data_IF_942000220485
#
_entry.id   IF_942000220485
#
_cell.length_a   1.000
_cell.length_b   1.000
_cell.length_c   1.000
_cell.angle_alpha   90.00
_cell.angle_beta   90.00
_cell.angle_gamma   90.00
#
_symmetry.space_group_name_H-M   'P 1'
#
loop_
_entity.id
_entity.type
_entity.pdbx_description
1 polymer ?
#
# COMPACT_ATOMS: atom_id res chain seq x y z
N UNK A 1 34.24 -3.75 6.27
CA UNK A 1 33.70 -4.35 5.03
C UNK A 1 32.11 -4.70 4.72
N UNK A 2 31.71 -4.07 3.37
CA UNK A 2 30.64 -4.13 2.94
C UNK A 2 30.08 -5.54 2.25
N UNK A 3 28.99 -6.41 2.26
CA UNK A 3 28.81 -7.31 0.98
C UNK A 3 27.76 -6.89 0.72
N UNK A 4 26.94 -7.35 -0.35
CA UNK A 4 26.02 -7.24 -1.69
C UNK A 4 25.48 -8.52 -1.76
N UNK A 5 24.40 -8.78 -1.67
CA UNK A 5 23.99 -10.04 -2.05
C UNK A 5 22.74 -9.94 -3.06
N UNK A 6 23.29 -9.97 -4.63
CA UNK A 6 22.30 -10.30 -5.46
C UNK A 6 21.86 -11.85 -6.16
N UNK A 7 20.49 -11.57 -6.56
CA UNK A 7 19.59 -12.74 -6.93
C UNK A 7 20.03 -12.73 -8.58
N UNK A 8 20.28 -13.66 -9.13
CA UNK A 8 20.98 -13.46 -10.40
C UNK A 8 20.98 -14.83 -11.09
N UNK A 9 19.97 -14.99 -11.93
CA UNK A 9 20.02 -16.44 -12.62
C UNK A 9 19.69 -17.38 -11.83
N UNK A 10 20.70 -18.20 -12.01
CA UNK A 10 20.76 -19.96 -11.08
C UNK A 10 21.16 -19.95 -9.59
N UNK A 11 21.98 -18.34 -8.91
CA UNK A 11 22.47 -18.69 -7.84
C UNK A 11 22.75 -17.18 -7.15
N UNK A 12 22.60 -16.86 -5.77
CA UNK A 12 22.88 -15.88 -5.23
C UNK A 12 24.35 -15.36 -5.75
N UNK A 13 24.73 -14.00 -6.30
CA UNK A 13 25.68 -13.59 -6.14
C UNK A 13 26.09 -12.93 -5.00
N UNK A 14 27.98 -12.56 -4.37
CA UNK A 14 27.92 -11.92 -3.43
C UNK A 14 29.52 -11.04 -4.03
N UNK A 15 29.27 -9.56 -3.61
CA UNK A 15 30.10 -8.65 -3.88
C UNK A 15 30.35 -7.73 -3.19
N UNK A 16 31.67 -7.77 -2.65
CA UNK A 16 32.50 -6.74 -1.37
C UNK A 16 32.79 -5.86 -1.36
N UNK A 17 32.48 -4.24 -1.10
CA UNK A 17 33.03 -3.14 -1.30
C UNK A 17 34.04 -2.44 0.16
N UNK A 18 34.71 -1.52 0.54
CA UNK A 18 35.21 -0.98 1.69
C UNK A 18 34.37 0.40 1.87
N UNK A 19 33.21 0.42 1.12
CA UNK A 19 31.97 1.53 1.98
C UNK A 19 31.04 1.04 0.92
N UNK A 20 29.68 1.46 1.99
CA UNK A 20 28.71 1.08 1.55
C UNK A 20 28.54 1.97 -0.11
N UNK A 21 28.50 3.02 -0.26
CA UNK A 21 28.54 3.94 -1.63
C UNK A 21 30.38 3.69 -2.46
N UNK A 22 30.71 2.74 -2.00
CA UNK A 22 31.96 2.14 -2.32
C UNK A 22 31.88 1.31 -3.58
N UNK A 23 32.82 0.83 -4.38
CA UNK A 23 33.04 0.20 -6.07
C UNK A 23 32.87 -1.65 -5.46
N UNK A 24 31.58 -1.99 -5.65
CA UNK A 24 31.64 -3.32 -5.47
C UNK A 24 32.07 -3.89 -6.29
N UNK A 25 33.13 -5.17 -5.69
CA UNK A 25 33.80 -6.17 -6.66
C UNK A 25 33.61 -7.96 -6.09
N UNK A 26 33.04 -8.11 -7.09
CA UNK A 26 32.83 -9.79 -7.40
C UNK A 26 33.85 -10.64 -6.13
N UNK A 27 33.02 -11.62 -5.68
CA UNK A 27 33.47 -11.99 -4.00
C UNK A 27 33.29 -14.08 -4.89
N UNK A 28 32.07 -13.96 -4.59
CA UNK A 28 31.24 -15.05 -4.98
C UNK A 28 30.26 -16.05 -5.54
N UNK A 29 30.06 -16.48 -5.82
CA UNK A 29 28.71 -17.22 -6.67
C UNK A 29 28.29 -18.34 -5.46
N UNK A 30 27.26 -18.46 -4.73
CA UNK A 30 26.32 -19.20 -3.90
C UNK A 30 25.50 -20.03 -4.86
N UNK A 31 25.61 -21.50 -4.72
CA UNK A 31 24.52 -22.38 -5.25
C UNK A 31 23.73 -22.50 -4.23
N UNK A 32 22.69 -22.14 -4.71
CA UNK A 32 21.41 -23.26 -3.23
C UNK A 32 20.68 -24.22 -3.02
N UNK A 33 21.44 -25.16 -4.14
CA UNK A 33 20.64 -25.97 -4.18
C UNK A 33 20.90 -27.21 -2.97
N UNK A 34 21.99 -27.05 -2.21
CA UNK A 34 22.33 -28.01 -1.28
C UNK A 34 21.69 -27.78 -0.06
N UNK A 35 21.32 -26.28 -0.31
CA UNK A 35 20.64 -26.17 0.86
C UNK A 35 19.07 -26.05 1.03
N UNK A 36 18.36 -25.51 -0.20
CA UNK A 36 17.00 -25.52 -0.41
C UNK A 36 15.93 -26.12 -1.81
N UNK A 37 16.93 -26.82 -2.04
CA UNK A 37 16.49 -28.23 -3.43
C UNK A 37 16.34 -27.46 -4.46
N UNK A 38 16.83 -26.35 -4.80
CA UNK A 38 17.03 -25.16 -6.35
C UNK A 38 17.99 -24.36 -5.94
N UNK A 39 18.70 -24.46 -7.07
CA UNK A 39 19.95 -23.48 -7.49
C UNK A 39 20.07 -22.22 -7.14
N UNK A 40 18.86 -21.28 -6.90
CA UNK A 40 18.43 -19.88 -6.42
C UNK A 40 17.38 -19.63 -6.04
N UNK A 41 17.06 -18.36 -5.62
CA UNK A 41 16.54 -17.88 -4.67
C UNK A 41 15.48 -17.63 -5.24
N UNK A 42 13.73 -17.07 -4.58
CA UNK A 42 12.86 -15.77 -5.33
C UNK A 42 13.40 -14.48 -4.74
N UNK A 43 12.81 -13.42 -4.30
CA UNK A 43 13.13 -12.16 -3.49
C UNK A 43 14.03 -12.51 -2.60
N UNK A 44 14.48 -11.59 -2.34
CA UNK A 44 15.63 -11.49 -1.17
C UNK A 44 15.99 -10.22 -0.43
N UNK A 45 16.03 -10.14 0.57
CA UNK A 45 17.07 -8.89 1.35
C UNK A 45 17.75 -9.44 2.59
N UNK A 46 18.97 -8.43 2.90
CA UNK A 46 19.55 -8.68 3.93
C UNK A 46 18.75 -8.02 5.47
N UNK A 47 18.50 -8.89 6.49
CA UNK A 47 18.63 -7.92 7.96
C UNK A 47 19.70 -7.95 8.94
N UNK A 48 19.45 -6.66 9.49
CA UNK A 48 20.70 -7.09 10.24
C UNK A 48 20.43 -6.66 11.96
N UNK A 49 20.22 -7.80 12.57
CA UNK A 49 20.04 -7.66 13.82
C UNK A 49 20.68 -6.87 14.77
N UNK A 50 20.57 -5.71 15.04
CA UNK A 50 21.29 -4.64 15.43
C UNK A 50 22.02 -4.74 17.00
N UNK A 51 21.08 -5.79 18.10
CA UNK A 51 21.27 -6.00 19.07
C UNK A 51 22.36 -7.01 19.17
N UNK A 52 22.47 -7.85 18.31
CA UNK A 52 23.45 -8.91 18.00
C UNK A 52 25.00 -8.65 17.30
N UNK A 53 24.69 -7.53 16.43
CA UNK A 53 25.50 -7.14 15.43
C UNK A 53 25.13 -8.55 13.59
N UNK A 54 24.24 -9.66 13.97
CA UNK A 54 24.36 -10.28 12.86
C UNK A 54 23.65 -10.13 12.03
N UNK A 55 24.11 -10.17 11.03
CA UNK A 55 23.42 -9.99 9.69
C UNK A 55 22.88 -11.24 8.81
N UNK A 56 21.59 -11.28 8.50
CA UNK A 56 20.83 -12.58 7.70
C UNK A 56 20.52 -12.60 5.99
N UNK A 57 20.55 -13.43 5.84
CA UNK A 57 19.49 -13.18 4.02
C UNK A 57 18.61 -13.66 4.13
N UNK A 58 17.33 -13.10 4.03
CA UNK A 58 16.12 -13.28 3.62
C UNK A 58 15.32 -13.94 2.69
N UNK A 59 14.88 -14.85 2.45
CA UNK A 59 14.75 -15.33 0.94
C UNK A 59 13.33 -16.44 0.53
N UNK A 60 12.58 -16.12 -0.53
CA UNK A 60 12.11 -17.42 -1.17
C UNK A 60 12.85 -18.41 -1.27
N UNK A 61 11.72 -19.18 -1.85
CA UNK A 61 12.26 -20.29 -2.48
C UNK A 61 12.21 -20.16 -3.61
N UNK A 62 12.88 -20.49 -5.02
CA UNK A 62 13.59 -19.94 -5.84
C UNK A 62 12.21 -20.50 -7.04
N UNK A 63 11.83 -21.41 -6.52
CA UNK A 63 10.52 -22.23 -7.69
C UNK A 63 9.04 -22.30 -6.72
N UNK A 64 8.52 -21.40 -7.54
CA UNK A 64 6.88 -20.59 -6.70
C UNK A 64 6.96 -20.79 -5.75
N UNK A 65 8.16 -19.71 -4.75
CA UNK A 65 7.84 -19.02 -4.20
C UNK A 65 7.18 -19.22 -2.78
N UNK A 66 6.96 -20.41 -2.53
CA UNK A 66 5.74 -20.57 -1.52
C UNK A 66 6.73 -21.05 -0.26
N UNK A 67 7.69 -21.18 -0.17
CA UNK A 67 8.66 -20.94 1.51
C UNK A 67 9.68 -20.24 1.78
N UNK A 68 9.99 -19.50 2.53
CA UNK A 68 10.26 -18.55 2.97
C UNK A 68 11.79 -18.76 4.05
N UNK A 69 13.06 -18.65 3.98
CA UNK A 69 14.32 -18.90 4.63
C UNK A 69 15.14 -18.17 5.23
N UNK A 70 15.47 -18.06 6.11
CA UNK A 70 16.78 -17.21 6.87
C UNK A 70 17.65 -17.78 7.30
N UNK A 71 19.09 -17.20 6.94
CA UNK A 71 20.56 -18.12 7.00
C UNK A 71 21.42 -16.43 7.59
N UNK A 72 21.87 -17.02 8.01
CA UNK A 72 23.16 -16.37 9.08
C UNK A 72 23.98 -15.91 8.03
N UNK A 73 24.62 -14.52 7.90
CA UNK A 73 25.71 -14.22 7.20
C UNK A 73 27.33 -14.16 7.56
N UNK A 74 28.30 -14.64 7.13
CA UNK A 74 29.24 -14.68 8.05
C UNK A 74 30.53 -15.14 6.72
N UNK A 75 31.58 -16.12 7.63
CA UNK A 75 32.56 -16.39 6.80
C UNK A 75 33.32 -17.43 6.90
N UNK A 76 33.21 -17.94 6.09
CA UNK A 76 33.12 -20.00 5.87
C UNK A 76 34.38 -19.96 5.17
N UNK A 77 35.84 -20.66 5.02
CA UNK A 77 36.53 -21.16 4.35
C UNK A 77 37.24 -19.50 3.93
N UNK A 78 37.15 -18.71 4.93
CA UNK A 78 37.99 -17.00 4.10
C UNK A 78 36.45 -16.86 3.16
N UNK A 79 35.63 -16.76 2.91
CA UNK A 79 34.51 -16.35 2.15
C UNK A 79 33.80 -16.16 2.59
N UNK A 80 32.97 -14.71 2.48
CA UNK A 80 31.96 -14.07 2.75
C UNK A 80 30.70 -15.21 2.26
N UNK A 81 29.46 -15.65 3.57
CA UNK A 81 28.58 -16.52 2.77
C UNK A 81 27.49 -16.54 3.30
N UNK A 82 26.75 -17.78 3.16
CA UNK A 82 25.36 -18.53 4.05
C UNK A 82 26.03 -19.24 5.14
N UNK A 83 26.01 -19.35 6.60
CA UNK A 83 26.32 -20.29 7.39
C UNK A 83 25.30 -21.67 7.73
N UNK A 84 24.70 -20.99 7.34
CA UNK A 84 23.11 -22.37 7.83
C UNK A 84 22.10 -21.84 6.62
N UNK A 85 20.89 -22.48 7.35
CA UNK A 85 19.75 -22.03 6.20
C UNK A 85 18.47 -23.05 7.36
N UNK A 86 17.37 -22.28 7.66
CA UNK A 86 16.10 -22.10 8.34
C UNK A 86 15.18 -22.23 7.66
N UNK A 87 14.59 -23.31 6.90
CA UNK A 87 12.81 -22.55 6.69
C UNK A 87 11.93 -22.15 7.59
N UNK A 88 11.49 -20.74 7.93
CA UNK A 88 10.66 -20.22 8.67
C UNK A 88 9.56 -20.36 8.18
N UNK A 89 9.06 -20.78 6.85
CA UNK A 89 7.76 -20.57 6.42
C UNK A 89 7.06 -21.75 5.56
N UNK A 90 6.20 -21.88 5.37
CA UNK A 90 5.87 -23.05 3.96
C UNK A 90 4.21 -22.54 4.09
N UNK A 91 3.76 -22.23 3.11
CA UNK A 91 2.05 -22.32 2.94
C UNK A 91 2.31 -21.28 1.21
N UNK A 92 0.94 -20.44 1.24
CA UNK A 92 1.28 -19.42 -0.14
C UNK A 92 2.12 -19.14 -0.88
N UNK A 93 2.55 -18.26 -1.71
CA UNK A 93 3.41 -18.35 -2.33
C UNK A 93 3.67 -16.62 -2.03
N UNK A 94 4.89 -16.47 -1.92
CA UNK A 94 5.15 -14.88 -1.10
C UNK A 94 6.31 -14.72 -1.79
N UNK A 95 6.45 -12.84 -2.37
CA UNK A 95 7.45 -12.05 -2.64
C UNK A 95 7.72 -10.49 -1.89
N UNK A 96 8.41 -9.90 -2.52
CA UNK A 96 8.72 -9.10 -1.21
C UNK A 96 9.51 -9.24 0.06
N UNK A 97 10.30 -10.31 0.30
CA UNK A 97 10.33 -10.59 1.69
C UNK A 97 11.40 -10.07 2.00
N UNK A 98 10.89 -9.23 3.23
CA UNK A 98 11.40 -8.60 4.49
C UNK A 98 11.67 -8.65 5.93
N UNK A 99 12.31 -8.04 6.78
CA UNK A 99 12.31 -8.56 8.02
C UNK A 99 12.37 -6.83 9.06
N UNK A 100 11.50 -6.69 9.90
CA UNK A 100 12.16 -5.77 11.05
C UNK A 100 12.32 -6.60 12.53
N UNK A 101 12.43 -5.78 13.06
CA UNK A 101 12.88 -6.34 14.54
C UNK A 101 12.11 -5.09 15.62
N UNK A 102 11.10 -5.28 16.49
CA UNK A 102 10.53 -3.96 16.99
C UNK A 102 9.75 -5.11 18.82
N UNK A 103 10.78 -4.49 19.80
CA UNK A 103 10.47 -4.47 21.28
C UNK A 103 11.23 -6.09 21.35
N UNK A 104 11.98 -6.19 20.58
CA UNK A 104 12.92 -7.29 20.89
C UNK A 104 12.31 -8.94 20.35
N UNK A 105 11.06 -8.75 19.39
CA UNK A 105 10.52 -9.40 18.30
C UNK A 105 10.61 -9.62 17.20
N UNK A 106 10.88 -10.66 16.22
CA UNK A 106 10.95 -10.20 14.67
C UNK A 106 9.94 -10.56 14.15
N UNK A 107 9.45 -9.46 13.14
CA UNK A 107 8.52 -9.92 11.85
C UNK A 107 8.66 -10.23 10.24
N UNK A 108 8.95 -11.16 9.88
CA UNK A 108 8.88 -11.18 8.47
C UNK A 108 7.01 -10.73 7.85
N UNK A 109 7.93 -9.81 7.13
CA UNK A 109 6.66 -9.77 6.16
C UNK A 109 7.21 -9.73 4.53
N UNK A 110 5.85 -9.80 4.13
CA UNK A 110 6.14 -10.23 2.41
C UNK A 110 5.10 -9.86 1.87
N UNK A 111 4.91 -9.49 0.29
CA UNK A 111 3.84 -9.58 -0.31
C UNK A 111 3.40 -10.80 -1.48
N UNK A 112 1.77 -10.84 -1.99
CA UNK A 112 1.41 -11.69 -2.65
C UNK A 112 2.34 -11.97 -3.95
N UNK A 113 2.11 -13.06 -4.79
CA UNK A 113 2.43 -12.59 -6.33
C UNK A 113 1.54 -12.28 -7.29
N UNK A 114 1.34 -11.43 -7.02
CA UNK A 114 0.01 -10.47 -8.15
C UNK A 114 0.92 -9.81 -9.41
N UNK A 115 2.27 -10.33 -9.49
CA UNK A 115 2.80 -9.45 -10.72
C UNK A 115 2.99 -7.74 -10.27
N UNK A 116 2.55 -6.98 -11.22
CA UNK A 116 2.97 -5.21 -11.39
C UNK A 116 1.35 -4.92 -10.39
N UNK A 117 0.70 -5.76 -9.82
CA UNK A 117 -0.88 -5.28 -9.72
C UNK A 117 -0.68 -5.01 -8.16
N UNK A 118 -1.41 -4.24 -7.07
CA UNK A 118 -1.61 -4.26 -5.72
C UNK A 118 -1.76 -5.22 -5.43
N UNK A 119 -0.53 -5.14 -3.33
CA UNK A 119 -0.93 -6.37 -2.79
C UNK A 119 -1.05 -5.99 -1.56
N UNK A 120 -1.76 -6.84 -0.58
CA UNK A 120 -1.43 -6.54 0.74
C UNK A 120 -0.42 -7.06 1.23
N UNK A 121 -0.15 -6.52 2.18
CA UNK A 121 1.29 -6.51 2.71
C UNK A 121 0.73 -8.01 3.94
N UNK A 122 1.89 -8.41 4.14
CA UNK A 122 1.44 -10.04 4.95
C UNK A 122 2.59 -9.99 6.46
N UNK A 123 2.45 -10.64 7.47
CA UNK A 123 3.47 -10.76 8.23
C UNK A 123 3.32 -12.22 9.55
N UNK A 124 4.25 -12.30 9.92
CA UNK A 124 4.53 -13.75 10.98
C UNK A 124 5.36 -12.81 12.19
N UNK A 125 5.09 -13.82 13.10
CA UNK A 125 6.03 -12.90 14.13
C UNK A 125 6.88 -14.03 15.06
N UNK A 126 8.02 -14.05 15.60
CA UNK A 126 8.72 -14.68 16.37
C UNK A 126 9.32 -14.03 17.04
N UNK A 127 9.73 -14.71 18.48
CA UNK A 127 11.13 -14.39 19.28
C UNK A 127 12.42 -14.51 19.10
N UNK A 128 12.66 -15.53 18.40
CA UNK A 128 14.01 -15.76 17.36
C UNK A 128 13.92 -15.92 16.17
N UNK A 129 14.53 -15.17 15.33
CA UNK A 129 14.70 -15.15 13.89
C UNK A 129 14.50 -16.07 13.38
N UNK A 130 14.80 -17.55 13.52
CA UNK A 130 14.94 -19.21 13.54
C UNK A 130 13.31 -19.36 13.47
N UNK A 131 12.36 -18.53 13.93
CA UNK A 131 11.33 -18.98 14.75
C UNK A 131 11.22 -20.11 16.00
N UNK A 132 10.14 -20.46 15.98
CA UNK A 132 8.99 -20.82 15.78
C UNK A 132 7.96 -19.54 15.12
N UNK A 133 7.52 -19.19 14.23
CA UNK A 133 6.61 -17.90 13.67
C UNK A 133 5.24 -18.27 13.84
N UNK A 134 4.33 -17.41 14.19
CA UNK A 134 3.59 -17.62 14.43
C UNK A 134 2.44 -16.71 13.37
N UNK A 135 1.43 -16.64 12.54
CA UNK A 135 0.68 -17.89 11.79
C UNK A 135 1.97 -18.94 11.76
N UNK A 136 2.08 -20.54 11.67
CA UNK A 136 2.95 -21.43 11.32
C UNK A 136 2.40 -21.63 9.50
N UNK A 137 1.38 -21.57 8.79
CA UNK A 137 1.04 -22.40 7.74
C UNK A 137 0.46 -21.20 6.87
N UNK A 138 -0.08 -19.36 6.82
CA UNK A 138 -0.35 -18.80 6.67
C UNK A 138 0.07 -17.57 7.16
N UNK A 139 0.44 -16.11 6.40
CA UNK A 139 0.59 -14.41 6.90
C UNK A 139 -0.46 -14.12 7.29
N UNK A 140 -0.53 -13.07 8.13
CA UNK A 140 -1.98 -12.22 8.92
C UNK A 140 -1.37 -11.26 7.25
N UNK A 141 -2.52 -10.63 7.12
CA UNK A 141 -2.37 -9.12 6.68
C UNK A 141 -2.41 -8.20 7.89
N UNK A 142 -1.42 -7.25 7.37
CA UNK A 142 -0.63 -6.40 8.02
C UNK A 142 -2.40 -5.34 8.16
N UNK A 143 -2.65 -4.93 9.62
CA UNK A 143 -3.65 -4.06 9.52
C UNK A 143 -3.72 -2.77 8.97
N UNK A 144 -4.47 -2.31 8.52
CA UNK A 144 -4.91 -1.03 7.67
C UNK A 144 -4.29 -1.02 5.92
N UNK A 145 -4.14 -2.26 5.68
CA UNK A 145 -3.87 -2.43 3.95
C UNK A 145 -4.99 -2.48 3.36
N UNK A 146 -6.17 -3.09 3.78
CA UNK A 146 -7.08 -2.73 3.22
C UNK A 146 -8.12 -1.46 2.25
N UNK A 147 -7.49 -0.77 3.18
CA UNK A 147 -8.12 0.77 2.84
C UNK A 147 -7.48 2.06 2.71
N UNK A 148 -5.94 1.60 2.71
CA UNK A 148 -5.25 3.05 2.67
C UNK A 148 -3.98 2.35 1.42
N UNK A 149 -3.05 3.57 1.64
CA UNK A 149 -1.98 3.73 0.44
C UNK A 149 -0.96 2.41 0.88
N UNK A 150 -1.04 1.49 1.15
CA UNK A 150 0.39 -0.06 1.51
C UNK A 150 -0.86 -0.54 0.68
N UNK A 151 -1.81 -0.58 0.65
CA UNK A 151 -2.65 -1.44 -0.68
C UNK A 151 -2.06 -1.38 -2.23
N UNK A 152 -1.45 -0.40 -2.40
CA UNK A 152 -1.11 -0.01 -3.88
C UNK A 152 0.86 0.03 -3.73
N UNK A 153 1.18 -0.71 -2.96
CA UNK A 153 2.93 -0.93 -3.12
C UNK A 153 2.91 -2.72 -2.91
N UNK A 154 4.17 -2.76 -2.99
CA UNK A 154 4.97 -4.51 -2.86
C UNK A 154 5.64 -3.99 -1.80
N UNK A 155 5.71 -5.03 -0.84
CA UNK A 155 6.78 -4.97 0.19
C UNK A 155 8.15 -4.69 0.17
N UNK A 156 8.72 -3.72 0.38
CA UNK A 156 10.16 -3.74 -0.30
C UNK A 156 10.97 -3.80 1.13
N UNK A 157 11.45 -3.05 1.93
CA UNK A 157 12.15 -3.13 3.37
C UNK A 157 11.32 -2.45 4.54
N UNK A 158 11.96 -2.15 5.71
CA UNK A 158 11.94 -1.39 6.83
C UNK A 158 12.84 -1.04 7.14
N UNK A 159 12.66 0.31 7.82
CA UNK A 159 13.67 0.79 8.61
C UNK A 159 13.20 1.40 10.18
N UNK A 160 14.10 0.58 10.67
CA UNK A 160 14.19 1.36 12.12
C UNK A 160 14.22 2.15 12.90
N UNK A 161 13.72 3.02 13.59
CA UNK A 161 14.34 4.45 13.99
C UNK A 161 14.43 4.05 15.83
N UNK A 162 15.77 3.89 16.01
CA UNK A 162 15.76 3.61 17.78
C UNK A 162 16.02 5.13 18.23
N UNK A 163 14.93 6.17 18.33
CA UNK A 163 15.24 7.26 18.78
C UNK A 163 15.10 7.44 20.46
N UNK A 164 15.22 8.36 20.98
CA UNK A 164 15.73 8.63 22.46
C UNK A 164 14.44 8.78 23.03
N UNK A 165 13.14 8.86 22.01
CA UNK A 165 11.84 8.75 23.00
C UNK A 165 10.66 8.06 22.74
N UNK A 166 10.99 6.90 21.49
CA UNK A 166 10.56 5.43 21.04
C UNK A 166 11.29 5.15 19.46
N UNK A 167 10.75 3.94 19.86
CA UNK A 167 11.24 3.32 18.95
C UNK A 167 9.95 3.41 17.57
N UNK A 168 10.86 3.42 16.11
CA UNK A 168 9.16 3.70 15.00
C UNK A 168 9.81 2.73 14.04
N UNK A 169 8.77 2.07 13.58
CA UNK A 169 9.24 0.88 12.57
C UNK A 169 8.67 1.77 10.78
N UNK A 170 9.39 2.33 9.45
CA UNK A 170 8.72 2.60 9.00
C UNK A 170 9.00 1.87 7.79
N UNK A 171 7.66 1.21 7.41
CA UNK A 171 7.73 0.57 6.13
C UNK A 171 7.97 1.58 4.97
N UNK A 172 8.83 0.97 4.01
CA UNK A 172 9.30 1.36 2.54
C UNK A 172 8.68 0.53 1.49
N UNK A 173 7.59 0.84 0.90
CA UNK A 173 6.79 0.01 -0.11
C UNK A 173 7.21 0.22 -1.52
N UNK A 174 7.77 -0.53 -2.38
CA UNK A 174 7.42 0.13 -3.88
C UNK A 174 6.59 0.09 -4.74
N UNK A 175 6.21 1.08 -4.97
CA UNK A 175 4.98 1.43 -5.67
C UNK A 175 5.34 1.31 -7.34
N UNK A 176 4.82 0.64 -7.94
CA UNK A 176 5.17 0.06 -9.39
C UNK A 176 4.28 1.43 -10.39
N UNK A 177 5.25 1.47 -11.49
CA UNK A 177 5.07 2.35 -12.54
C UNK A 177 3.50 2.71 -12.93
N UNK A 178 3.16 1.49 -12.88
CA UNK A 178 1.16 1.54 -13.28
C UNK A 178 0.27 1.89 -12.38
N UNK A 179 0.48 1.81 -11.44
CA UNK A 179 0.00 1.75 -10.00
C UNK A 179 0.42 3.74 -9.88
N UNK A 180 1.47 4.24 -10.38
CA UNK A 180 1.85 5.35 -10.03
C UNK A 180 1.08 6.10 -11.44
N UNK A 181 0.14 6.00 -11.90
CA UNK A 181 0.35 6.64 -12.94
C UNK A 181 1.36 7.19 -14.00
N UNK A 182 2.37 6.73 -13.95
CA UNK A 182 3.57 7.41 -14.70
C UNK A 182 4.57 6.30 -15.03
N UNK A 183 5.35 6.85 -15.49
CA UNK A 183 6.49 5.45 -15.92
C UNK A 183 7.70 5.37 -15.32
N UNK A 184 7.85 5.91 -14.12
CA UNK A 184 8.53 5.80 -13.36
C UNK A 184 8.39 4.87 -12.28
N UNK A 185 7.10 4.76 -11.57
CA UNK A 185 7.06 4.28 -10.32
C UNK A 185 7.89 5.15 -9.06
N UNK A 186 8.03 4.96 -8.05
CA UNK A 186 8.24 5.64 -6.57
C UNK A 186 8.08 4.71 -5.45
N UNK A 187 8.66 4.94 -4.87
CA UNK A 187 8.71 4.08 -3.08
C UNK A 187 7.77 4.93 -1.92
N UNK A 188 7.12 4.82 -1.59
CA UNK A 188 6.00 4.83 -0.64
C UNK A 188 6.59 4.38 1.17
N UNK A 189 6.64 5.58 2.07
CA UNK A 189 7.00 5.30 3.47
C UNK A 189 5.95 5.95 4.29
N UNK A 190 5.84 5.37 4.96
CA UNK A 190 5.23 5.68 6.34
C UNK A 190 5.40 4.77 7.74
N UNK A 191 5.02 5.87 8.71
CA UNK A 191 5.27 4.78 9.68
C UNK A 191 4.37 3.40 9.90
N UNK A 192 4.82 2.51 10.66
CA UNK A 192 3.99 1.64 11.55
C UNK A 192 3.29 1.87 13.16
N UNK A 193 1.88 2.04 13.17
CA UNK A 193 1.90 1.35 14.67
C UNK A 193 1.70 0.20 15.06
N UNK A 194 1.51 0.01 16.85
CA UNK A 194 1.22 -1.20 17.22
C UNK A 194 0.18 -1.66 18.08
N UNK A 195 -0.58 -2.27 17.88
CA UNK A 195 -1.59 -2.51 19.16
C UNK A 195 -0.71 -3.73 19.53
N UNK A 196 -0.55 -4.07 20.91
CA UNK A 196 0.59 -5.29 21.66
C UNK A 196 1.28 -5.73 19.83
N UNK A 197 1.47 -6.81 19.98
CA UNK A 197 2.44 -7.53 18.55
C UNK A 197 1.81 -7.35 17.05
N UNK A 198 0.46 -6.48 17.15
CA UNK A 198 -0.06 -6.30 15.96
C UNK A 198 0.62 -5.03 15.34
N UNK A 199 1.23 -5.25 13.64
CA UNK A 199 1.05 -4.47 13.46
C UNK A 199 0.09 -3.44 12.46
N UNK A 200 0.49 -1.77 12.49
CA UNK A 200 -0.73 -1.74 11.79
C UNK A 200 -0.32 -0.09 10.91
N UNK A 201 -0.71 -0.17 9.30
CA UNK A 201 -0.40 0.85 8.44
C UNK A 201 -1.05 2.15 9.32
N UNK A 202 -0.07 3.38 9.21
CA UNK A 202 -0.73 4.36 9.05
C UNK A 202 -0.72 5.01 7.55
N UNK A 203 -1.72 5.08 7.32
CA UNK A 203 -2.21 5.49 5.40
C UNK A 203 -2.00 7.10 5.78
N UNK A 204 -0.11 7.91 5.68
CA UNK A 204 -0.13 9.05 5.35
C UNK A 204 0.40 9.33 4.08
N UNK A 205 -0.33 10.42 3.25
CA UNK A 205 0.21 11.22 2.29
C UNK A 205 1.19 12.45 2.65
N UNK A 206 1.11 12.48 3.74
CA UNK A 206 2.51 13.76 4.01
C UNK A 206 2.25 13.39 5.88
N UNK A 207 4.09 13.38 6.02
CA UNK A 207 4.21 13.05 7.81
C UNK A 207 5.63 13.47 7.90
N UNK A 208 5.91 13.77 9.35
CA UNK A 208 7.27 14.51 9.63
C UNK A 208 8.12 13.52 10.66
N UNK A 209 9.23 13.29 10.59
CA UNK A 209 9.41 12.21 11.35
C UNK A 209 10.71 13.38 11.85
N UNK A 210 10.94 13.08 13.64
CA UNK A 210 12.34 13.49 13.87
C UNK A 210 13.18 12.31 14.35
N UNK A 211 14.32 12.18 13.72
CA UNK A 211 14.61 10.60 13.65
C UNK A 211 16.47 10.64 15.29
N UNK A 212 15.95 11.73 15.71
CA UNK A 212 16.76 11.84 16.98
C UNK A 212 16.04 11.08 18.05
N UNK A 213 14.12 11.26 17.80
CA UNK A 213 13.58 10.99 19.32
C UNK A 213 13.05 9.54 18.63
N UNK A 214 12.73 9.26 17.50
CA UNK A 214 12.10 8.54 17.26
C UNK A 214 10.16 8.92 16.65
N UNK A 215 9.86 10.24 17.33
CA UNK A 215 8.44 10.72 16.88
C UNK A 215 8.23 11.17 15.77
N UNK A 216 7.07 10.61 15.26
CA UNK A 216 6.70 10.80 14.31
C UNK A 216 5.58 11.73 14.64
N UNK A 217 4.46 12.76 13.33
CA UNK A 217 3.39 13.44 13.51
C UNK A 217 2.70 13.42 11.76
N UNK A 218 1.52 13.57 11.70
CA UNK A 218 0.90 14.17 10.67
C UNK A 218 1.54 15.74 10.36
N UNK A 219 1.65 16.19 8.66
CA UNK A 219 1.92 16.41 8.62
C UNK A 219 0.53 17.33 8.03
N UNK A 220 0.64 19.03 8.32
CA UNK A 220 -0.80 20.13 7.61
C UNK A 220 -1.16 19.94 6.73
N UNK A 221 -0.71 19.11 5.57
CA UNK A 221 -0.71 18.84 4.04
C UNK A 221 -1.45 17.85 3.89
N UNK A 222 -1.30 16.41 4.86
CA UNK A 222 -1.79 15.32 4.85
C UNK A 222 -3.62 15.39 3.91
N UNK A 223 -3.12 14.15 3.11
CA UNK A 223 -4.47 14.17 2.85
C UNK A 223 -5.24 12.65 3.73
N UNK A 224 -6.61 12.91 3.87
CA UNK A 224 -6.95 12.11 4.71
C UNK A 224 -8.13 11.08 4.07
N UNK A 225 -8.12 11.35 2.80
CA UNK A 225 -8.92 10.55 1.72
C UNK A 225 -8.18 8.83 1.88
N UNK A 226 -8.79 7.93 2.12
CA UNK A 226 -8.49 6.45 1.47
C UNK A 226 -8.93 6.22 0.05
N UNK A 227 -7.46 5.89 -0.16
CA UNK A 227 -7.80 5.45 -1.87
C UNK A 227 -8.81 6.59 -2.86
N UNK A 228 -8.23 7.57 -2.57
CA UNK A 228 -8.98 8.93 -3.39
C UNK A 228 -8.20 8.78 -4.64
N UNK A 229 -7.72 8.31 -5.31
CA UNK A 229 -6.79 8.10 -6.82
C UNK A 229 -7.35 7.06 -7.07
N UNK A 230 -7.77 5.83 -6.72
CA UNK A 230 -8.39 4.78 -7.30
C UNK A 230 -8.10 3.97 -7.46
N UNK A 231 -6.58 3.82 -7.10
CA UNK A 231 -4.80 2.72 -7.97
C UNK A 231 -5.08 1.37 -6.88
N UNK A 232 -5.69 1.40 -5.12
CA UNK A 232 -5.85 0.62 -4.91
C UNK A 232 -6.42 -0.68 -4.94
N UNK A 233 -7.38 -0.76 -6.09
CA UNK A 233 -8.68 -1.09 -6.55
C UNK A 233 -7.82 -2.80 -7.47
N UNK A 234 -8.10 -3.64 -7.08
CA UNK A 234 -7.44 -5.11 -7.39
C UNK A 234 -8.38 -5.49 -8.32
N UNK A 235 -8.54 -5.07 -10.02
CA UNK A 235 -9.44 -5.21 -10.93
C UNK A 235 -8.52 -6.48 -11.78
N UNK A 236 -7.76 -6.98 -11.69
CA UNK A 236 -6.99 -7.62 -12.56
C UNK A 236 -6.87 -9.21 -11.54
N UNK A 237 -6.84 -9.24 -10.11
CA UNK A 237 -6.51 -10.08 -9.34
C UNK A 237 -7.73 -11.17 -9.05
N UNK A 238 -7.60 -12.80 -9.66
CA UNK A 238 -8.75 -13.55 -9.44
C UNK A 238 -9.22 -13.61 -8.53
N UNK A 239 -10.77 -13.76 -8.65
CA UNK A 239 -11.90 -13.79 -7.70
C UNK A 239 -11.44 -14.51 -6.21
N UNK A 240 -10.85 -15.72 -6.21
CA UNK A 240 -9.97 -16.83 -5.05
C UNK A 240 -8.86 -16.29 -4.41
N UNK A 241 -8.08 -15.42 -4.67
CA UNK A 241 -7.53 -14.72 -4.48
C UNK A 241 -7.55 -14.01 -3.02
N UNK A 242 -7.26 -15.12 -2.01
CA UNK A 242 -7.57 -14.25 -0.55
C UNK A 242 -6.67 -13.05 -0.20
N UNK A 243 -7.28 -11.63 0.84
CA UNK A 243 -8.67 -11.28 0.87
C UNK A 243 -9.43 -11.34 -0.63
N UNK A 244 -10.54 -12.16 -0.84
CA UNK A 244 -11.30 -11.49 -1.72
C UNK A 244 -11.65 -10.05 -1.41
N UNK A 245 -11.44 -8.88 -2.75
CA UNK A 245 -12.16 -7.83 -2.76
C UNK A 245 -13.45 -8.22 -3.65
N UNK A 246 -14.57 -7.28 -3.18
CA UNK A 246 -16.10 -7.77 -3.57
C UNK A 246 -16.60 -6.28 -3.21
N UNK A 247 -16.10 -5.04 -2.70
CA UNK A 247 -16.24 -3.83 -2.66
C UNK A 247 -15.14 -2.53 -3.37
N UNK A 248 -15.83 -1.68 -3.47
CA UNK A 248 -14.44 -0.54 -3.80
C UNK A 248 -13.68 -0.18 -2.49
N UNK A 249 -12.65 -0.45 -2.12
CA UNK A 249 -11.30 0.26 -1.20
C UNK A 249 -11.29 1.61 -0.45
N UNK A 250 -11.65 1.68 0.49
CA UNK A 250 -12.07 2.93 1.42
C UNK A 250 -13.75 3.45 0.60
N UNK A 251 -14.19 2.58 -0.18
CA UNK A 251 -15.96 3.89 -0.41
C UNK A 251 -16.80 2.49 -0.67
N UNK A 252 -17.95 3.21 -0.40
CA UNK A 252 -19.13 2.43 -0.02
C UNK A 252 -20.08 3.31 -1.53
N UNK A 253 -20.66 2.09 -1.87
CA UNK A 253 -21.69 2.59 -3.17
C UNK A 253 -22.76 2.20 -2.46
N UNK A 254 -23.75 2.74 -2.46
CA UNK A 254 -25.10 2.73 -2.32
C UNK A 254 -26.13 2.59 -3.46
N UNK A 255 -26.55 2.11 -4.18
CA UNK A 255 -27.50 1.76 -5.16
C UNK A 255 -28.68 2.12 -4.49
N UNK A 256 -29.45 3.39 -5.11
CA UNK A 256 -31.44 3.60 -4.41
C UNK A 256 -31.81 3.32 -5.86
N UNK A 257 -31.21 3.53 -7.21
CA UNK A 257 -32.22 3.21 -7.84
C UNK A 257 -31.04 2.51 -9.25
N UNK A 258 -31.76 1.59 -10.09
CA UNK A 258 -31.21 0.97 -11.32
C UNK A 258 -30.11 -0.24 -11.16
N UNK A 259 -29.45 -0.81 -11.85
CA UNK A 259 -29.01 -2.08 -12.38
C UNK A 259 -27.87 -2.08 -10.58
N UNK A 260 -27.57 -3.39 -10.22
CA UNK A 260 -26.40 -3.53 -9.20
C UNK A 260 -25.11 -3.19 -9.54
N UNK A 261 -24.20 -2.72 -8.75
CA UNK A 261 -22.86 -2.09 -9.35
C UNK A 261 -22.06 -3.03 -8.54
N UNK A 262 -20.79 -4.06 -9.51
CA UNK A 262 -19.51 -5.36 -9.10
C UNK A 262 -18.20 -4.72 -9.50
N UNK A 263 -17.46 -4.95 -8.65
CA UNK A 263 -16.02 -5.21 -8.83
C UNK A 263 -15.51 -6.16 -10.14
N UNK A 264 -16.35 -7.72 -9.77
CA UNK A 264 -16.31 -8.03 -10.36
C UNK A 264 -15.84 -8.52 -12.03
N UNK A 265 -15.88 -7.41 -12.33
CA UNK A 265 -15.41 -7.62 -14.18
C UNK A 265 -14.52 -6.18 -14.29
N UNK A 266 -13.89 -6.62 -15.47
CA UNK A 266 -12.97 -5.20 -15.85
C UNK A 266 -13.64 -4.11 -16.64
N UNK A 267 -14.93 -4.38 -16.55
CA UNK A 267 -15.97 -3.50 -16.89
C UNK A 267 -16.75 -3.01 -16.01
N UNK A 268 -16.64 -2.73 -14.76
CA UNK A 268 -17.31 -2.63 -13.55
C UNK A 268 -17.73 -1.14 -13.54
N UNK A 269 -19.58 -1.15 -13.64
CA UNK A 269 -19.41 0.20 -13.66
C UNK A 269 -19.19 1.27 -12.27
N UNK A 270 -18.38 0.55 -11.63
CA UNK A 270 -18.00 1.37 -10.19
C UNK A 270 -16.71 1.87 -10.51
N UNK A 271 -15.81 1.07 -11.48
CA UNK A 271 -14.23 1.64 -11.95
C UNK A 271 -14.11 2.09 -13.23
N UNK A 272 -13.43 3.17 -13.92
CA UNK A 272 -13.01 3.23 -15.19
C UNK A 272 -11.80 2.25 -14.90
N UNK A 273 -11.12 1.36 -15.81
CA UNK A 273 -10.27 0.71 -15.45
C UNK A 273 -9.05 1.55 -16.72
N UNK A 274 -9.41 2.73 -17.12
CA UNK A 274 -9.18 2.57 -18.38
C UNK A 274 -8.81 4.52 -18.96
N UNK A 275 -8.24 4.75 -18.12
CA UNK A 275 -7.72 6.17 -18.47
C UNK A 275 -7.12 6.41 -19.55
N UNK A 276 -7.14 7.13 -20.66
CA UNK A 276 -6.35 7.09 -21.60
C UNK A 276 -4.97 8.11 -21.28
N UNK A 277 -4.04 7.75 -21.71
CA UNK A 277 -2.71 8.36 -22.34
C UNK A 277 -2.66 9.94 -21.47
N UNK A 278 -3.91 10.86 -22.72
CA UNK A 278 -3.80 12.26 -22.50
C UNK A 278 -4.50 12.57 -20.84
N UNK A 279 -5.47 11.79 -20.43
CA UNK A 279 -5.80 11.48 -18.87
C UNK A 279 -4.57 11.69 -17.79
N UNK A 280 -3.77 10.46 -18.17
CA UNK A 280 -2.52 10.25 -17.32
C UNK A 280 -1.61 11.29 -17.22
N UNK A 281 -1.34 11.89 -18.43
CA UNK A 281 -0.47 13.61 -18.20
C UNK A 281 -1.06 14.35 -17.48
N UNK A 282 -2.44 14.39 -17.42
CA UNK A 282 -2.70 15.56 -16.11
C UNK A 282 -2.76 14.58 -14.75
N UNK A 283 -2.10 14.25 -14.63
CA UNK A 283 -1.82 12.96 -13.38
C UNK A 283 -2.69 12.08 -12.63
N UNK A 284 -3.44 12.09 -13.77
CA UNK A 284 -4.80 11.14 -13.34
C UNK A 284 -4.48 9.79 -13.47
N UNK A 285 -3.99 9.01 -12.51
CA UNK A 285 -4.13 7.14 -12.75
C UNK A 285 -4.38 6.48 -14.05
N UNK A 286 -4.25 4.90 -13.49
CA UNK A 286 -5.39 4.41 -14.86
C UNK A 286 -6.34 3.92 -14.66
N UNK A 287 -6.59 4.50 -12.95
CA UNK A 287 -8.19 3.83 -12.78
C UNK A 287 -9.25 5.53 -12.44
N UNK A 288 -10.01 5.18 -12.24
CA UNK A 288 -11.24 6.38 -11.74
C UNK A 288 -12.35 5.64 -11.39
N UNK A 289 -13.14 6.41 -10.10
CA UNK A 289 -14.58 6.32 -10.20
C UNK A 289 -15.46 6.28 -11.45
N UNK A 290 -16.24 5.28 -11.58
CA UNK A 290 -17.35 5.86 -12.50
C UNK A 290 -18.55 5.77 -12.08
N UNK A 291 -19.25 6.54 -12.23
CA UNK A 291 -20.77 6.36 -11.66
C UNK A 291 -21.41 6.77 -12.93
N UNK A 292 -22.01 5.66 -13.28
CA UNK A 292 -22.40 5.38 -14.77
C UNK A 292 -23.88 4.10 -14.45
N UNK A 293 -24.93 3.82 -15.51
CA UNK A 293 -25.85 3.10 -15.26
C UNK A 293 -26.26 2.64 -16.78
N UNK A 294 -26.72 1.85 -17.32
CA UNK A 294 -27.52 1.60 -18.65
C UNK A 294 -28.87 1.60 -18.81
N UNK A 295 -29.75 2.21 -17.65
CA UNK A 295 -30.81 2.82 -17.14
C UNK A 295 -31.11 3.76 -16.24
N UNK A 296 -32.40 4.60 -15.85
CA UNK A 296 -32.14 5.82 -15.24
C UNK A 296 -31.54 4.86 -13.67
N UNK A 297 -30.65 6.05 -13.13
CA UNK A 297 -30.42 5.61 -12.09
C UNK A 297 -29.97 6.87 -10.71
N UNK A 298 -29.83 6.27 -9.24
CA UNK A 298 -29.50 6.93 -8.27
C UNK A 298 -28.97 6.42 -7.42
N UNK A 299 -27.57 7.05 -7.26
CA UNK A 299 -26.37 6.28 -6.49
C UNK A 299 -25.10 7.34 -5.65
N UNK A 300 -25.41 7.00 -4.08
CA UNK A 300 -24.51 7.66 -3.27
C UNK A 300 -23.23 6.53 -3.32
N UNK A 301 -21.97 7.50 -3.70
CA UNK A 301 -20.48 7.08 -3.36
C UNK A 301 -19.88 7.92 -1.88
N UNK A 302 -19.58 7.02 -1.31
CA UNK A 302 -19.34 7.86 0.17
C UNK A 302 -17.80 7.08 1.21
N UNK A 303 -17.27 8.25 1.64
CA UNK A 303 -16.56 7.77 2.63
C UNK A 303 -16.56 8.15 3.63
N UNK A 304 -16.73 7.32 5.17
CA UNK A 304 -16.49 7.70 6.25
C UNK A 304 -15.15 7.95 7.16
N UNK A 305 -14.76 9.29 6.79
CA UNK A 305 -13.09 9.49 7.52
C UNK A 305 -13.48 9.60 9.18
N UNK A 306 -12.87 8.92 9.50
CA UNK A 306 -12.46 8.78 11.28
C UNK A 306 -11.25 8.95 11.79
N UNK A 307 -10.81 9.52 13.11
CA UNK A 307 -9.95 9.66 13.83
C UNK A 307 -9.27 8.13 14.67
N UNK A 308 -8.60 8.38 13.91
CA UNK A 308 -7.78 6.92 14.93
C UNK A 308 -6.69 7.22 15.85
N UNK A 309 -6.56 6.04 16.67
CA UNK A 309 -5.54 6.33 17.64
C UNK A 309 -4.22 6.63 17.78
N UNK A 310 -3.81 6.51 16.11
CA UNK A 310 -2.56 6.94 15.83
C UNK A 310 -2.47 8.53 14.74
N UNK A 311 -3.59 8.51 13.71
CA UNK A 311 -4.06 9.64 12.90
C UNK A 311 -4.99 10.41 13.36
N UNK A 312 -4.83 11.51 14.19
CA UNK A 312 -6.08 12.45 14.61
C UNK A 312 -6.42 13.14 13.41
N UNK A 313 -8.03 12.91 13.48
CA UNK A 313 -8.54 13.89 12.35
C UNK A 313 -9.53 15.05 13.08
N UNK A 314 -8.51 15.99 13.40
CA UNK A 314 -8.31 17.20 14.63
C UNK A 314 -9.57 18.28 13.94
N UNK A 315 -10.29 18.63 14.84
CA UNK A 315 -11.41 19.86 14.71
C UNK A 315 -10.38 21.11 13.71
N UNK A 316 -11.44 21.47 13.10
CA UNK A 316 -11.16 22.77 12.32
C UNK A 316 -11.58 22.42 11.05
N UNK A 317 -11.41 23.54 10.11
CA UNK A 317 -11.40 23.73 8.75
C UNK A 317 -10.98 22.57 8.03
N UNK A 318 -11.65 21.98 6.92
CA UNK A 318 -10.72 21.28 5.94
C UNK A 318 -11.07 21.52 4.16
N UNK A 319 -10.68 21.52 3.69
CA UNK A 319 -11.08 21.72 2.03
C UNK A 319 -11.14 20.51 1.28
N UNK A 320 -12.03 19.33 0.80
CA UNK A 320 -12.46 18.60 0.21
C UNK A 320 -12.33 18.96 -1.54
N UNK A 321 -11.45 18.22 -2.12
CA UNK A 321 -11.13 18.52 -3.81
C UNK A 321 -11.44 17.23 -4.14
N UNK A 322 -11.79 17.33 -5.44
CA UNK A 322 -11.81 16.61 -6.71
C UNK A 322 -11.38 16.41 -8.11
N UNK A 323 -11.06 15.43 -8.99
CA UNK A 323 -11.18 15.70 -10.40
C UNK A 323 -12.39 15.23 -10.99
N UNK A 324 -12.93 15.51 -11.84
CA UNK A 324 -14.40 15.47 -12.25
C UNK A 324 -14.50 15.38 -13.72
N UNK A 325 -14.60 15.00 -14.61
CA UNK A 325 -15.11 14.69 -15.76
C UNK A 325 -16.69 13.55 -16.41
N UNK A 326 -17.67 14.40 -17.16
CA UNK A 326 -18.69 13.67 -16.65
C UNK A 326 -20.01 14.13 -18.09
N UNK A 327 -20.57 13.60 -18.59
CA UNK A 327 -21.94 13.82 -19.14
C UNK A 327 -22.73 15.05 -18.63
N UNK A 328 -23.47 15.60 -19.16
CA UNK A 328 -24.85 16.38 -18.97
C UNK A 328 -26.11 15.86 -18.70
N UNK A 329 -26.17 14.70 -18.84
CA UNK A 329 -27.30 13.56 -18.64
C UNK A 329 -27.64 13.72 -17.54
N UNK A 330 -27.44 14.08 -16.39
CA UNK A 330 -28.11 14.29 -14.55
C UNK A 330 -29.16 15.72 -14.41
N UNK A 331 -29.72 14.83 -13.36
CA UNK A 331 -31.03 15.83 -12.88
C UNK A 331 -29.99 15.98 -11.36
N UNK A 332 -29.19 15.40 -11.33
CA UNK A 332 -28.64 15.40 -9.90
C UNK A 332 -26.88 15.21 -9.97
N UNK A 333 -26.21 15.98 -9.62
CA UNK A 333 -24.51 15.63 -9.61
C UNK A 333 -23.63 16.37 -9.00
N UNK A 334 -23.44 16.10 -7.26
CA UNK A 334 -23.17 16.62 -6.50
C UNK A 334 -21.74 16.16 -5.77
N UNK A 335 -20.81 16.83 -5.04
CA UNK A 335 -19.79 16.29 -4.61
C UNK A 335 -20.23 16.74 -2.78
N UNK A 336 -19.82 16.28 -1.65
CA UNK A 336 -20.67 16.56 -0.49
C UNK A 336 -19.43 16.45 0.67
N UNK A 337 -19.56 16.86 1.56
CA UNK A 337 -18.77 16.35 2.93
C UNK A 337 -20.16 16.73 4.40
N UNK A 338 -20.21 15.97 4.98
CA UNK A 338 -20.68 15.78 6.28
C UNK A 338 -20.48 16.00 7.44
N UNK A 339 -19.95 17.03 8.49
CA UNK A 339 -19.42 16.47 9.79
C UNK A 339 -20.48 17.12 10.77
N UNK A 340 -20.72 16.49 11.87
CA UNK A 340 -21.75 16.19 13.24
C UNK A 340 -23.08 17.22 12.37
N UNK A 341 -23.87 16.73 11.58
CA UNK A 341 -25.07 17.00 11.10
C UNK A 341 -24.89 18.32 9.95
N UNK A 342 -23.81 18.80 9.73
CA UNK A 342 -23.91 19.81 9.13
C UNK A 342 -23.21 19.42 7.65
N UNK A 343 -23.98 19.52 6.27
CA UNK A 343 -23.53 19.29 4.92
C UNK A 343 -23.12 20.59 4.49
N UNK A 344 -22.27 20.47 3.31
CA UNK A 344 -21.48 21.48 3.03
C UNK A 344 -21.55 20.37 1.13
N UNK A 345 -21.58 21.19 0.12
CA UNK A 345 -22.04 20.44 -1.19
C UNK A 345 -21.84 21.18 -2.62
N UNK A 346 -21.08 20.84 -3.57
CA UNK A 346 -20.70 21.81 -4.75
C UNK A 346 -21.82 20.95 -5.76
N UNK A 347 -22.69 21.34 -6.28
CA UNK A 347 -23.27 20.89 -7.73
C UNK A 347 -22.08 20.85 -9.00
N UNK A 348 -21.70 19.74 -9.22
CA UNK A 348 -21.13 19.32 -10.87
C UNK A 348 -22.03 19.69 -11.69
N UNK A 349 -22.32 20.50 -12.88
CA UNK A 349 -23.39 21.32 -13.38
C UNK A 349 -22.38 21.82 -14.82
N UNK A 350 -23.53 20.88 -15.83
CA UNK A 350 -23.36 20.78 -17.45
C UNK A 350 -22.58 19.86 -17.75
N UNK A 351 -22.33 19.85 -18.80
CA UNK A 351 -21.21 18.82 -19.45
C UNK A 351 -19.84 19.37 -19.73
N UNK A 352 -18.92 17.84 -19.15
CA UNK A 352 -17.94 18.18 -19.30
C UNK A 352 -16.98 17.12 -19.47
N UNK A 353 -16.45 17.14 -21.02
CA UNK A 353 -15.76 16.40 -21.55
C UNK A 353 -14.46 16.48 -21.45
N UNK A 354 -13.12 17.24 -20.55
CA UNK A 354 -12.14 17.25 -20.12
C UNK A 354 -11.77 17.17 -18.71
N UNK A 355 -10.69 17.08 -18.31
CA UNK A 355 -11.07 16.79 -16.62
C UNK A 355 -10.91 18.11 -15.58
N UNK A 356 -11.60 18.53 -15.28
CA UNK A 356 -11.88 19.67 -13.76
C UNK A 356 -12.04 19.51 -12.52
N UNK A 357 -10.74 20.40 -11.82
CA UNK A 357 -10.96 20.39 -10.71
C UNK A 357 -12.41 20.89 -10.11
N UNK A 358 -12.79 20.09 -8.92
CA UNK A 358 -13.74 20.94 -7.92
C UNK A 358 -13.49 20.95 -6.51
N UNK A 359 -13.95 21.89 -5.68
CA UNK A 359 -14.24 21.89 -4.56
C UNK A 359 -14.84 22.37 -3.63
N UNK A 360 -14.49 22.21 -2.40
CA UNK A 360 -15.68 22.47 -1.16
C UNK A 360 -14.48 23.09 -0.33
N UNK A 361 -14.74 24.31 0.15
CA UNK A 361 -13.67 24.66 0.89
C UNK A 361 -14.26 25.19 2.39
N UNK A 362 -13.64 25.19 3.68
CA UNK A 362 -14.20 25.91 5.20
C UNK A 362 -15.18 24.53 5.41
N UNK A 363 -15.17 23.80 4.95
CA UNK A 363 -15.93 22.22 6.28
C UNK A 363 -15.02 21.92 7.75
N UNK A 364 -15.95 22.31 8.31
CA UNK A 364 -15.85 22.36 9.85
C UNK A 364 -16.26 20.85 10.20
N UNK A 365 -14.77 20.31 10.42
CA UNK A 365 -14.94 18.68 10.89
C UNK A 365 -14.78 19.05 12.43
N UNK A 366 -15.15 17.97 13.34
CA UNK A 366 -15.90 18.05 14.39
C UNK A 366 -16.32 17.02 14.86
N UNK A 367 -14.97 16.67 16.32
CA UNK A 367 -15.79 15.57 16.66
C UNK A 367 -14.97 14.02 16.22
N UNK A 368 -13.65 14.27 15.56
CA UNK A 368 -13.03 13.24 14.72
C UNK A 368 -13.76 12.31 13.70
N UNK A 369 -14.92 13.34 13.31
CA UNK A 369 -15.51 12.16 11.54
C UNK A 369 -16.01 13.48 10.99
N UNK A 370 -15.67 13.10 9.17
CA UNK A 370 -16.26 13.52 8.47
C UNK A 370 -16.83 12.24 7.28
N UNK A 371 -18.11 12.58 6.75
CA UNK A 371 -18.30 11.63 5.89
C UNK A 371 -18.34 12.49 4.38
N UNK A 372 -17.65 11.78 3.37
CA UNK A 372 -17.62 12.99 2.02
C UNK A 372 -18.10 11.87 0.82
N UNK A 373 -18.20 12.21 -0.36
CA UNK A 373 -18.54 11.94 -1.14
C UNK A 373 -19.13 12.38 -2.61
N UNK A 374 -20.15 11.59 -3.01
CA UNK A 374 -20.91 11.80 -4.39
C UNK A 374 -22.29 11.24 -4.59
N UNK A 375 -23.30 12.27 -4.68
CA UNK A 375 -24.39 12.04 -5.00
C UNK A 375 -25.10 11.94 -6.30
N UNK A 376 -25.73 11.19 -7.17
CA UNK A 376 -25.51 10.95 -8.59
C UNK A 376 -27.27 10.65 -8.68
N UNK A 377 -28.00 11.21 -9.70
CA UNK A 377 -29.60 11.12 -10.15
C UNK A 377 -29.26 11.41 -11.84
N UNK A 378 -29.01 10.14 -12.38
CA UNK A 378 -28.26 10.38 -14.29
C UNK A 378 -29.74 9.66 -14.57
N UNK A 379 -29.54 9.98 -15.96
CA UNK A 379 -30.74 9.04 -17.23
C UNK A 379 -29.89 7.90 -17.57
N UNK A 380 -29.90 7.20 -18.47
CA UNK A 380 -29.40 5.66 -19.06
C UNK A 380 -28.37 6.46 -19.93
N UNK A 381 -27.09 5.78 -19.11
CA UNK A 381 -25.84 6.32 -20.31
C UNK A 381 -25.60 8.00 -20.14
N UNK A 382 -25.57 8.23 -18.34
CA UNK A 382 -25.12 9.29 -18.24
C UNK A 382 -24.07 8.62 -17.40
N UNK A 383 -22.25 9.22 -17.37
CA UNK A 383 -21.48 9.24 -16.96
C UNK A 383 -20.52 10.09 -15.83
N UNK A 384 -20.52 9.85 -14.56
CA UNK A 384 -19.04 10.79 -14.27
C UNK A 384 -17.90 9.97 -13.73
N UNK A 385 -16.81 10.28 -14.48
CA UNK A 385 -15.54 9.89 -14.02
C UNK A 385 -15.16 10.65 -12.55
N UNK A 386 -14.32 10.54 -11.77
CA UNK A 386 -14.25 11.30 -10.51
C UNK A 386 -12.53 10.55 -10.34
N UNK A 387 -11.49 10.98 -9.82
CA UNK A 387 -10.57 10.66 -9.39
C UNK A 387 -9.90 11.64 -8.75
N UNK A 388 -8.02 11.41 -7.92
CA UNK A 388 -7.66 12.56 -7.22
C UNK A 388 -8.32 13.29 -5.91
N UNK A 389 -9.39 12.45 -5.42
CA UNK A 389 -10.00 12.93 -4.35
C UNK A 389 -9.03 13.37 -3.06
N UNK A 390 -9.06 14.48 -2.64
CA UNK A 390 -8.51 14.95 -1.04
C UNK A 390 -9.48 15.33 -0.37
N UNK A 391 -9.07 14.94 1.10
CA UNK A 391 -9.45 16.23 2.05
C UNK A 391 -8.15 16.43 3.26
N UNK A 392 -8.20 18.37 3.22
CA UNK A 392 -6.89 18.17 3.22
C UNK A 392 -6.79 19.35 4.52
N UNK A 393 -6.68 19.80 6.07
CA UNK A 393 -6.93 20.74 7.04
C UNK A 393 -6.35 22.11 6.25
N UNK A 394 -7.36 22.84 6.34
CA UNK A 394 -6.57 24.53 6.31
C UNK A 394 -5.76 25.06 7.08
N UNK A 395 -5.09 25.85 6.84
CA UNK A 395 -3.95 26.23 7.68
C UNK A 395 -4.05 27.79 8.68
#
# INVERSE_FOLDING_TARGET
QYAMFVQFGDQVLVALSGAPAGKFTWHQRINMQPMIGTTNTGDQTVFTDEDTGKSYLVYSYGKGRNRIYVSEIGVKNGKVGLLDCTQVFKGESREGNCMFKYKGRYYMAASNIYGWDASYAYYMVADDIRGPYSPTDDMLVIQGTESDYAHVTQTGFFVNIKGTAQETVIYCGDRWANFAGNGWGYNQWFPLSFDGDTPYFNSLSSWKLDAATGEWEVAGDNNYVKNGSFEADRNRIPSHVKPVQTELLGWITEVLEGNTVSLDSAISPVLNHFNTEADRKLVIGEKSLNITDKVPFKRKVSQVIRSSPYVALKDGYYTLTAMVKNSSRFSRLNMYAESNGKASYIDVIGENNNWRSVKIEKIYVTKGEVEIGFRAEGQAGAFCYIDDVTLVKEK
#
